data_IF_984804175277
#
_entry.id   IF_984804175277
#
_cell.length_a   1.000
_cell.length_b   1.000
_cell.length_c   1.000
_cell.angle_alpha   90.00
_cell.angle_beta   90.00
_cell.angle_gamma   90.00
#
_symmetry.space_group_name_H-M   'P 1'
#
loop_
_entity.id
_entity.type
_entity.pdbx_description
1 polymer ?
#
# COMPACT_ATOMS: atom_id res chain seq x y z
N UNK A 1 26.52 -1.56 4.67
CA UNK A 1 25.69 -1.77 3.79
C UNK A 1 24.51 -1.11 3.63
N UNK A 2 23.85 -0.56 3.33
CA UNK A 2 22.64 0.35 2.76
C UNK A 2 21.68 0.40 4.00
N UNK A 3 20.73 1.56 4.41
CA UNK A 3 20.31 1.28 5.27
C UNK A 3 19.38 1.38 4.47
N UNK A 4 18.09 0.42 5.92
CA UNK A 4 16.98 -0.24 5.07
C UNK A 4 16.23 0.44 4.64
N UNK A 5 15.54 1.96 4.72
CA UNK A 5 14.74 2.41 4.21
C UNK A 5 15.17 2.40 2.95
N UNK A 6 16.19 2.57 2.62
CA UNK A 6 16.92 2.49 1.22
C UNK A 6 16.68 0.99 0.37
N UNK A 7 16.15 -0.07 1.10
CA UNK A 7 16.17 -0.94 0.70
C UNK A 7 14.56 -1.10 0.50
N UNK A 8 13.88 -0.81 1.75
CA UNK A 8 12.17 -0.78 1.55
C UNK A 8 11.36 0.08 0.44
N UNK A 9 11.63 1.87 0.30
CA UNK A 9 11.25 2.32 0.26
C UNK A 9 10.88 1.84 -1.84
N UNK A 10 12.05 1.24 -2.62
CA UNK A 10 11.80 0.84 -3.50
C UNK A 10 10.84 -0.44 -3.89
N UNK A 11 10.50 -1.28 -2.78
CA UNK A 11 10.17 -2.40 -2.98
C UNK A 11 8.46 -1.99 -2.70
N UNK A 12 8.09 -0.90 -2.01
CA UNK A 12 6.64 0.04 -1.31
C UNK A 12 6.58 0.20 -2.68
N UNK A 13 7.42 1.04 -3.91
CA UNK A 13 6.94 1.78 -4.90
C UNK A 13 6.58 0.76 -6.03
N UNK A 14 7.61 -0.56 -5.58
CA UNK A 14 6.72 -1.69 -6.65
C UNK A 14 5.37 -2.27 -6.77
N UNK A 15 4.94 -2.20 -5.40
CA UNK A 15 4.17 -2.82 -4.64
C UNK A 15 3.09 -2.06 -5.08
N UNK A 16 3.01 -1.02 -4.78
CA UNK A 16 2.19 0.40 -5.05
C UNK A 16 2.19 0.46 -6.81
N UNK A 17 3.14 0.57 -7.19
CA UNK A 17 2.85 -0.11 -8.70
C UNK A 17 1.93 -0.96 -9.38
N UNK A 18 1.87 -2.01 -8.61
CA UNK A 18 1.35 -3.14 -9.42
C UNK A 18 0.04 -3.22 -8.73
N UNK A 19 -0.40 -2.61 -7.87
CA UNK A 19 -1.51 -2.23 -7.06
C UNK A 19 -2.41 -1.43 -8.20
N UNK A 20 -1.15 -0.32 -8.46
CA UNK A 20 -2.50 0.34 -9.14
C UNK A 20 -2.91 0.19 -10.64
N UNK A 21 -1.65 -1.14 -11.34
CA UNK A 21 -1.88 -1.92 -12.14
C UNK A 21 -3.10 -2.91 -12.31
N UNK A 22 -2.96 -3.23 -11.19
CA UNK A 22 -4.17 -4.71 -11.06
C UNK A 22 -5.34 -3.99 -10.43
N UNK A 23 -5.56 -2.60 -10.10
CA UNK A 23 -6.85 -2.12 -9.85
C UNK A 23 -7.42 -1.42 -11.32
N UNK A 24 -6.73 -0.98 -11.67
CA UNK A 24 -7.10 -0.58 -13.41
C UNK A 24 -7.15 -2.03 -14.27
N UNK A 25 -6.67 -2.94 -14.01
CA UNK A 25 -6.94 -3.90 -14.93
C UNK A 25 -8.26 -4.78 -14.79
N UNK A 26 -8.18 -4.46 -12.94
CA UNK A 26 -9.92 -4.80 -12.09
C UNK A 26 -11.22 -4.28 -12.91
N UNK A 27 -10.42 -3.13 -13.33
CA UNK A 27 -12.06 -2.21 -13.29
C UNK A 27 -12.43 -2.51 -14.71
N UNK A 28 -10.93 -2.84 -15.59
CA UNK A 28 -11.60 -2.79 -17.60
C UNK A 28 -12.26 -4.07 -17.50
N UNK A 29 -11.65 -5.04 -16.70
CA UNK A 29 -12.32 -6.76 -17.08
C UNK A 29 -13.81 -7.06 -15.82
N UNK A 30 -13.97 -5.87 -14.86
CA UNK A 30 -15.24 -5.88 -13.94
C UNK A 30 -14.43 -7.52 -13.10
N UNK A 31 -13.28 -7.36 -12.45
CA UNK A 31 -12.57 -8.56 -11.99
C UNK A 31 -13.40 -8.16 -10.47
N UNK A 32 -14.09 -9.17 -9.92
CA UNK A 32 -13.98 -8.65 -8.30
C UNK A 32 -13.11 -9.12 -7.32
N UNK A 33 -12.77 -10.43 -7.69
CA UNK A 33 -11.81 -11.15 -6.71
C UNK A 33 -10.24 -10.29 -7.09
N UNK A 34 -9.97 -9.98 -8.68
CA UNK A 34 -8.62 -9.28 -8.77
C UNK A 34 -8.51 -8.00 -7.49
N UNK A 35 -9.76 -7.00 -7.73
CA UNK A 35 -10.32 -6.32 -7.01
C UNK A 35 -9.77 -6.51 -5.56
N UNK A 36 -10.50 -7.52 -5.14
CA UNK A 36 -10.25 -7.76 -3.67
C UNK A 36 -8.27 -8.31 -3.24
N UNK A 37 -7.60 -8.51 -4.32
CA UNK A 37 -6.24 -9.03 -3.77
C UNK A 37 -5.39 -7.56 -3.63
N UNK A 38 -6.13 -6.24 -3.83
CA UNK A 38 -5.74 -5.04 -3.83
C UNK A 38 -5.42 -4.63 -2.29
N UNK A 39 -6.32 -4.94 -1.98
CA UNK A 39 -6.58 -4.83 -0.32
C UNK A 39 -5.33 -5.59 0.33
N UNK A 40 -5.28 -6.82 0.20
CA UNK A 40 -4.15 -7.62 0.61
C UNK A 40 -2.52 -6.76 0.76
N UNK A 41 -2.19 -6.16 -0.63
CA UNK A 41 -1.12 -5.49 -0.76
C UNK A 41 -1.20 -4.54 0.31
N UNK A 42 -2.72 -3.50 0.44
CA UNK A 42 -1.93 -2.15 0.45
C UNK A 42 -1.64 -2.14 2.46
N UNK A 43 -2.16 -3.39 2.89
CA UNK A 43 -1.67 -3.98 4.26
C UNK A 43 0.19 -3.80 4.37
N UNK A 44 0.42 -4.43 3.39
CA UNK A 44 1.93 -4.70 3.03
C UNK A 44 2.80 -3.48 3.21
N UNK A 45 2.09 -2.51 1.69
CA UNK A 45 3.00 -0.87 1.80
C UNK A 45 2.59 -0.16 3.28
N UNK A 46 1.79 -0.27 3.84
CA UNK A 46 1.67 0.33 5.13
C UNK A 46 2.39 -0.43 6.26
N UNK A 47 2.17 -1.33 6.52
CA UNK A 47 3.87 -2.11 7.22
C UNK A 47 5.06 -1.55 6.83
N UNK A 48 5.16 -1.67 5.70
CA UNK A 48 6.58 -0.95 4.79
C UNK A 48 6.91 0.35 5.39
N UNK A 49 5.41 1.08 4.93
CA UNK A 49 5.85 2.66 5.60
C UNK A 49 5.87 2.84 7.14
N UNK A 50 5.43 2.26 8.05
CA UNK A 50 5.61 2.41 9.34
C UNK A 50 7.09 2.33 9.55
N UNK A 51 7.68 1.21 9.08
CA UNK A 51 9.23 0.47 9.39
C UNK A 51 9.74 1.81 8.72
N UNK A 52 9.69 2.55 7.57
CA UNK A 52 10.55 3.18 7.14
C UNK A 52 10.53 4.51 8.24
N UNK A 53 9.54 4.74 8.54
CA UNK A 53 9.32 5.85 9.36
C UNK A 53 10.44 6.06 10.68
N UNK A 54 9.32 4.63 11.34
CA UNK A 54 10.36 5.06 12.38
C UNK A 54 12.02 4.85 12.24
N UNK A 55 12.16 4.09 11.44
CA UNK A 55 13.87 3.63 11.37
C UNK A 55 14.33 5.45 11.12
N UNK A 56 14.24 6.22 10.22
CA UNK A 56 14.13 7.07 9.83
C UNK A 56 13.86 8.35 11.10
N UNK A 57 13.23 7.97 11.85
CA UNK A 57 12.67 9.19 13.23
C UNK A 57 14.03 8.85 14.02
N UNK A 58 14.77 7.79 14.10
CA UNK A 58 15.98 7.24 14.87
C UNK A 58 16.92 7.89 14.32
N UNK A 59 17.33 7.44 12.92
CA UNK A 59 18.24 7.88 12.36
C UNK A 59 18.31 9.62 12.54
N UNK A 60 17.23 10.54 12.65
CA UNK A 60 17.09 11.61 12.57
C UNK A 60 17.58 12.16 14.24
N UNK A 61 16.99 11.58 14.96
CA UNK A 61 17.35 11.49 16.35
C UNK A 61 19.41 11.48 16.55
N UNK A 62 19.94 10.01 16.04
CA UNK A 62 21.21 9.85 16.38
C UNK A 62 22.18 11.30 15.41
N UNK A 63 21.23 11.28 14.47
CA UNK A 63 22.23 12.03 13.68
C UNK A 63 21.46 13.59 13.02
N UNK A 64 21.58 14.53 14.00
CA UNK A 64 20.60 16.28 13.36
C UNK A 64 21.41 16.35 11.75
N UNK A 65 22.57 16.35 11.33
CA UNK A 65 23.14 16.03 10.03
C UNK A 65 22.41 15.53 9.02
N UNK A 66 21.28 14.48 9.11
CA UNK A 66 20.58 13.64 8.21
C UNK A 66 19.05 14.00 8.17
N UNK A 67 18.88 14.88 9.13
CA UNK A 67 17.67 15.62 8.98
C UNK A 67 16.84 15.59 7.85
N UNK A 68 17.50 16.44 7.09
CA UNK A 68 17.01 16.84 5.38
C UNK A 68 17.07 15.41 4.37
N UNK A 69 17.58 14.98 4.54
CA UNK A 69 17.77 13.84 3.60
C UNK A 69 16.76 12.56 4.09
N UNK A 70 16.46 12.47 5.36
CA UNK A 70 15.64 11.73 6.08
C UNK A 70 14.11 12.27 5.71
N UNK A 71 14.08 13.38 5.93
CA UNK A 71 13.06 14.22 5.48
C UNK A 71 12.10 13.90 3.88
N UNK A 72 13.16 13.83 3.12
CA UNK A 72 12.87 13.19 2.15
C UNK A 72 12.46 12.16 1.43
N UNK A 73 12.75 10.75 2.32
CA UNK A 73 12.87 9.72 2.39
C UNK A 73 11.26 9.45 3.11
N UNK A 74 10.79 10.06 4.22
CA UNK A 74 9.41 10.36 4.57
C UNK A 74 8.52 10.66 3.74
N UNK A 75 8.61 11.51 3.48
CA UNK A 75 8.30 12.01 2.21
C UNK A 75 7.23 11.12 0.98
N UNK A 76 8.76 10.48 0.47
CA UNK A 76 8.58 9.80 -0.96
C UNK A 76 7.81 8.23 -0.24
N UNK A 77 8.09 8.10 0.94
CA UNK A 77 7.15 6.78 1.49
C UNK A 77 5.81 7.25 1.43
N UNK A 78 5.58 7.87 2.38
CA UNK A 78 4.37 8.93 2.22
C UNK A 78 3.35 8.81 0.95
N UNK A 79 4.03 9.34 0.25
CA UNK A 79 3.36 9.31 -1.25
C UNK A 79 3.24 8.45 -1.79
N UNK A 80 4.19 7.14 -1.78
CA UNK A 80 3.96 5.61 -1.79
C UNK A 80 2.48 5.57 -1.40
N UNK A 81 2.26 5.38 -0.25
CA UNK A 81 1.35 4.65 0.52
C UNK A 81 0.05 5.72 0.01
N UNK A 82 0.26 6.61 -0.18
CA UNK A 82 -1.09 7.36 -0.70
C UNK A 82 -1.62 6.98 -2.38
N UNK A 83 -0.28 6.76 -2.94
CA UNK A 83 -0.78 5.92 -4.45
C UNK A 83 -1.21 4.56 -4.07
N UNK A 84 -0.78 4.07 -3.02
CA UNK A 84 -1.33 2.13 -2.84
C UNK A 84 -2.68 3.10 -2.74
N UNK A 85 -3.15 4.15 -1.49
CA UNK A 85 -4.64 4.28 -1.00
C UNK A 85 -5.69 4.27 -2.38
N UNK A 86 -4.62 5.06 -3.20
CA UNK A 86 -5.58 5.55 -4.58
C UNK A 86 -5.81 4.25 -5.51
N UNK A 87 -5.17 3.27 -5.72
CA UNK A 87 -5.41 1.86 -6.02
C UNK A 87 -6.50 0.94 -5.15
N UNK A 88 -6.47 1.12 -3.99
CA UNK A 88 -7.48 0.62 -2.89
C UNK A 88 -9.19 1.46 -3.37
N UNK A 89 -9.16 2.41 -3.08
CA UNK A 89 -9.93 3.15 -3.78
C UNK A 89 -10.94 2.60 -5.11
N UNK A 90 -9.86 2.82 -5.90
CA UNK A 90 -10.25 1.91 -7.72
C UNK A 90 -10.75 0.78 -7.71
N UNK A 91 -10.26 -0.28 -6.34
CA UNK A 91 -10.31 -1.45 -6.04
C UNK A 91 -11.92 -1.50 -5.49
N UNK A 92 -12.30 -0.57 -4.30
CA UNK A 92 -13.58 -0.30 -3.98
C UNK A 92 -14.17 -0.23 -5.17
N UNK A 93 -14.08 1.02 -5.96
CA UNK A 93 -15.17 1.32 -7.28
C UNK A 93 -15.68 -0.32 -7.96
N UNK A 94 -14.70 -0.94 -8.17
CA UNK A 94 -14.93 -1.95 -8.98
C UNK A 94 -16.00 -3.25 -8.06
N UNK A 95 -15.44 -3.12 -7.10
CA UNK A 95 -16.68 -3.95 -6.10
C UNK A 95 -17.96 -3.28 -6.21
N UNK A 96 -18.04 -2.35 -6.16
CA UNK A 96 -19.17 -1.47 -6.18
C UNK A 96 -20.02 -1.38 -7.46
N UNK A 97 -19.07 -1.25 -8.59
CA UNK A 97 -19.78 -1.10 -9.81
C UNK A 97 -20.56 -3.01 -10.22
N UNK A 98 -19.76 -3.48 -10.03
CA UNK A 98 -20.16 -5.18 -9.90
C UNK A 98 -21.31 -5.49 -9.10
N UNK A 99 -21.31 -5.40 -7.73
CA UNK A 99 -22.12 -5.92 -6.91
C UNK A 99 -23.36 -4.84 -6.13
N UNK A 100 -23.33 -3.69 -6.66
CA UNK A 100 -23.85 -2.54 -6.10
C UNK A 100 -23.74 -2.19 -4.55
N UNK A 101 -22.43 -3.29 -4.00
CA UNK A 101 -22.60 -2.81 -2.07
C UNK A 101 -21.13 -2.24 -2.28
N UNK A 102 -20.74 -1.47 -1.53
CA UNK A 102 -19.34 -0.66 -1.06
C UNK A 102 -18.97 -2.03 0.28
N UNK A 103 -17.76 -2.67 -0.02
CA UNK A 103 -17.27 -3.81 0.85
C UNK A 103 -16.67 -3.00 2.24
N UNK A 104 -17.18 -3.28 3.42
CA UNK A 104 -16.15 -2.37 4.83
C UNK A 104 -14.47 -3.22 4.67
N UNK A 105 -13.83 -3.27 5.17
CA UNK A 105 -12.40 -4.14 5.31
C UNK A 105 -12.53 -5.11 6.21
N UNK A 106 -13.61 -5.49 7.00
CA UNK A 106 -13.92 -6.50 7.99
C UNK A 106 -14.60 -7.50 7.02
N UNK A 107 -15.49 -7.30 6.37
CA UNK A 107 -15.94 -8.02 5.06
C UNK A 107 -14.92 -8.50 3.84
N UNK A 108 -14.04 -7.97 3.24
CA UNK A 108 -13.16 -8.21 2.91
C UNK A 108 -12.12 -9.80 3.55
N UNK A 109 -11.82 -8.93 4.62
CA UNK A 109 -11.23 -9.49 5.76
C UNK A 109 -12.01 -11.44 6.33
N UNK A 110 -13.32 -11.36 6.13
CA UNK A 110 -14.15 -12.72 6.33
C UNK A 110 -14.31 -13.38 5.03
N UNK A 111 -14.50 -12.77 4.21
CA UNK A 111 -14.14 -13.38 2.85
C UNK A 111 -12.94 -13.84 2.57
N UNK A 112 -11.66 -13.87 2.93
CA UNK A 112 -10.43 -13.72 2.74
C UNK A 112 -10.33 -15.16 3.81
N UNK A 113 -10.87 -15.16 4.93
CA UNK A 113 -10.61 -16.03 5.60
C UNK A 113 -11.41 -17.32 5.33
N UNK A 114 -12.62 -17.26 5.17
CA UNK A 114 -13.52 -17.99 4.47
C UNK A 114 -13.19 -19.01 3.02
N UNK A 115 -11.90 -18.09 2.24
CA UNK A 115 -11.18 -18.79 1.19
C UNK A 115 -10.18 -19.69 1.36
N UNK A 116 -9.19 -19.00 2.39
CA UNK A 116 -8.21 -20.10 2.61
C UNK A 116 -8.49 -21.20 3.82
N UNK A 117 -9.46 -21.41 4.00
CA UNK A 117 -10.21 -22.23 4.87
C UNK A 117 -10.43 -23.60 4.48
#
# INVERSE_FOLDING_TARGET
PPIKPLVDIPRMAEISRDMVRGSLGALVKRDVEAASRIWQRDDEVDELHQHVYRELLTIMTEDPARIERATYLIWASHNLERIADRATNIAERVVFVCTGHVPTRDEWLDKQLANSG
#
